data_IF_184023351898
#
_entry.id   IF_184023351898
#
_cell.length_a   1.000
_cell.length_b   1.000
_cell.length_c   1.000
_cell.angle_alpha   90.00
_cell.angle_beta   90.00
_cell.angle_gamma   90.00
#
_symmetry.space_group_name_H-M   'P 1'
#
loop_
_entity.id
_entity.type
_entity.pdbx_description
1 polymer ?
#
# COMPACT_ATOMS: atom_id res chain seq x y z
N UNK A 1 23.82 -1.97 3.94
CA UNK A 1 22.89 -3.42 3.55
C UNK A 1 23.43 -4.40 3.51
N UNK A 2 24.06 -5.30 3.79
CA UNK A 2 24.93 -6.26 3.59
C UNK A 2 23.77 -7.52 3.14
N UNK A 3 24.08 -8.26 1.69
CA UNK A 3 23.35 -9.21 1.65
C UNK A 3 22.63 -10.34 2.32
N UNK A 4 23.82 -10.40 3.81
CA UNK A 4 23.82 -10.97 4.65
C UNK A 4 22.60 -10.62 5.54
N UNK A 5 23.10 -9.01 5.94
CA UNK A 5 21.80 -8.64 6.88
C UNK A 5 20.35 -8.91 6.59
N UNK A 6 20.03 -8.76 4.99
CA UNK A 6 18.68 -9.28 4.13
C UNK A 6 18.26 -10.24 4.44
N UNK A 7 19.14 -11.62 4.36
CA UNK A 7 18.80 -13.11 4.51
C UNK A 7 18.21 -12.93 5.85
N UNK A 8 19.11 -12.82 6.98
CA UNK A 8 18.90 -12.67 8.45
C UNK A 8 17.54 -11.98 8.52
N UNK A 9 17.12 -10.85 8.21
CA UNK A 9 15.88 -10.10 8.38
C UNK A 9 14.48 -10.80 7.43
N UNK A 10 14.87 -11.59 6.43
CA UNK A 10 14.02 -12.53 5.90
C UNK A 10 13.92 -13.65 6.84
N UNK A 11 14.49 -14.49 7.46
CA UNK A 11 14.31 -15.39 8.24
C UNK A 11 13.66 -15.51 9.45
N UNK A 12 13.67 -13.56 9.94
CA UNK A 12 13.49 -13.47 11.51
C UNK A 12 11.66 -13.43 11.05
N UNK A 13 11.62 -12.29 9.79
CA UNK A 13 10.15 -12.36 9.33
C UNK A 13 9.47 -13.83 9.25
N UNK A 14 9.93 -14.47 8.59
CA UNK A 14 9.18 -15.75 8.44
C UNK A 14 8.64 -16.70 9.54
N UNK A 15 10.03 -16.22 11.01
CA UNK A 15 9.66 -16.70 11.77
C UNK A 15 8.68 -16.69 12.63
N UNK A 16 8.39 -14.58 12.97
CA UNK A 16 7.60 -14.30 13.31
C UNK A 16 6.26 -14.65 12.75
N UNK A 17 6.04 -14.34 11.44
CA UNK A 17 4.98 -14.76 10.84
C UNK A 17 4.15 -16.17 10.81
N UNK A 18 4.87 -17.20 10.72
CA UNK A 18 4.53 -18.42 11.46
C UNK A 18 3.97 -18.59 13.04
N UNK A 19 4.49 -17.76 13.72
CA UNK A 19 4.43 -17.25 15.09
C UNK A 19 2.39 -16.71 15.05
N UNK A 20 2.57 -15.50 14.64
CA UNK A 20 1.79 -14.57 14.38
C UNK A 20 0.46 -14.93 14.02
N UNK A 21 0.55 -15.46 12.90
CA UNK A 21 -0.74 -16.38 11.63
C UNK A 21 -1.42 -17.22 12.39
N UNK A 22 -0.29 -18.11 13.76
CA UNK A 22 -1.22 -19.30 14.29
C UNK A 22 -1.89 -18.48 15.75
N UNK A 23 -1.81 -17.81 15.94
CA UNK A 23 -2.00 -16.57 17.12
C UNK A 23 -3.66 -16.32 16.92
N UNK A 24 -3.19 -15.58 15.20
CA UNK A 24 -4.51 -15.29 14.53
C UNK A 24 -5.93 -16.43 13.60
N UNK A 25 -5.08 -17.53 13.48
CA UNK A 25 -6.22 -18.57 13.32
C UNK A 25 -6.63 -19.04 14.28
N UNK A 26 -6.44 -19.20 15.83
CA UNK A 26 -6.79 -20.00 17.26
C UNK A 26 -7.65 -18.92 17.76
N UNK A 27 -8.33 -17.53 17.07
CA UNK A 27 -9.61 -17.26 17.40
C UNK A 27 -9.21 -15.99 18.49
N UNK A 28 -8.09 -15.59 18.62
CA UNK A 28 -7.75 -14.42 19.28
C UNK A 28 -7.56 -13.17 18.38
N UNK A 29 -8.55 -12.94 17.65
CA UNK A 29 -8.56 -11.94 16.82
C UNK A 29 -8.36 -10.45 17.51
N UNK A 30 -6.99 -9.97 17.36
CA UNK A 30 -6.65 -8.78 17.60
C UNK A 30 -6.42 -7.83 16.78
N UNK A 31 -6.87 -6.41 16.56
CA UNK A 31 -7.06 -5.79 15.32
C UNK A 31 -5.54 -5.20 15.26
N UNK A 32 -4.79 -5.02 16.43
CA UNK A 32 -3.60 -4.63 16.33
C UNK A 32 -2.29 -5.44 15.96
N UNK A 33 -2.52 -7.12 16.19
CA UNK A 33 -1.63 -8.13 15.92
C UNK A 33 -1.83 -8.51 14.26
N UNK A 34 -3.25 -7.94 13.63
CA UNK A 34 -3.50 -8.05 12.02
C UNK A 34 -2.35 -7.19 10.99
N UNK A 35 -2.78 -5.89 11.61
CA UNK A 35 -2.11 -4.82 11.13
C UNK A 35 -0.48 -4.85 11.38
N UNK A 36 -0.15 -5.63 12.45
CA UNK A 36 1.73 -6.18 12.72
C UNK A 36 1.61 -7.47 11.26
N UNK A 37 0.87 -8.09 11.45
CA UNK A 37 0.91 -8.99 10.71
C UNK A 37 0.56 -8.86 9.12
N UNK A 38 -0.08 -7.69 8.55
CA UNK A 38 0.13 -7.09 7.33
C UNK A 38 1.46 -6.83 7.15
N UNK A 39 1.86 -5.41 8.25
CA UNK A 39 3.32 -4.81 8.05
C UNK A 39 4.57 -5.95 7.84
N UNK A 40 4.87 -7.27 8.54
CA UNK A 40 5.50 -8.12 8.46
C UNK A 40 5.61 -9.13 6.71
N UNK A 41 3.70 -8.67 6.62
CA UNK A 41 3.81 -9.65 4.99
C UNK A 41 4.44 -8.84 3.87
N UNK A 42 4.65 -7.42 4.29
CA UNK A 42 5.05 -6.38 3.52
C UNK A 42 6.48 -6.33 3.53
N UNK A 43 7.02 -6.10 4.87
CA UNK A 43 8.44 -6.45 4.78
C UNK A 43 9.19 -7.75 4.35
N UNK A 44 8.06 -8.87 4.07
CA UNK A 44 8.69 -9.85 3.87
C UNK A 44 8.87 -9.90 2.23
N UNK A 45 7.69 -9.14 1.53
CA UNK A 45 7.28 -9.15 0.19
C UNK A 45 8.87 -7.78 -0.69
N UNK A 46 8.68 -7.35 0.18
CA UNK A 46 10.11 -6.47 -0.55
C UNK A 46 11.29 -6.84 -0.01
N UNK A 47 11.70 -7.20 0.91
CA UNK A 47 12.61 -8.37 1.52
C UNK A 47 13.03 -9.62 0.03
N UNK A 48 12.13 -10.28 -0.30
CA UNK A 48 12.16 -11.61 -1.57
C UNK A 48 12.47 -10.93 -2.77
N UNK A 49 11.61 -9.55 -3.03
CA UNK A 49 12.08 -8.96 -4.35
C UNK A 49 13.30 -8.41 -4.73
N UNK A 50 14.04 -7.93 -3.12
CA UNK A 50 15.49 -7.20 -3.16
C UNK A 50 16.48 -8.50 -3.18
N UNK A 51 16.15 -9.69 -2.43
CA UNK A 51 17.33 -10.41 -2.52
C UNK A 51 17.24 -11.51 -3.84
N UNK A 52 15.94 -12.04 -4.05
CA UNK A 52 16.13 -12.77 -5.44
C UNK A 52 15.37 -12.63 -6.81
N UNK A 53 14.84 -11.44 -6.31
CA UNK A 53 13.81 -10.89 -7.77
C UNK A 53 12.33 -11.88 -7.73
N UNK A 54 12.06 -12.55 -6.36
CA UNK A 54 11.26 -13.39 -6.56
C UNK A 54 9.91 -12.85 -6.37
N UNK A 55 9.44 -12.32 -7.83
CA UNK A 55 8.49 -11.40 -8.23
C UNK A 55 6.82 -11.79 -7.29
N UNK A 56 6.74 -13.48 -7.87
CA UNK A 56 5.50 -14.20 -7.20
C UNK A 56 5.42 -14.46 -5.77
N UNK A 57 6.92 -14.53 -5.00
CA UNK A 57 6.56 -14.62 -3.59
C UNK A 57 6.41 -12.76 -2.65
N UNK A 58 6.67 -11.94 -3.24
CA UNK A 58 6.60 -10.61 -3.38
C UNK A 58 4.81 -10.33 -3.83
N UNK A 59 4.22 -10.76 -4.62
CA UNK A 59 2.74 -10.53 -4.96
C UNK A 59 2.26 -11.63 -4.15
N UNK A 60 2.44 -12.78 -3.66
CA UNK A 60 1.98 -13.49 -2.51
C UNK A 60 1.61 -12.83 -1.05
N UNK A 61 2.85 -12.41 -1.08
CA UNK A 61 2.92 -12.37 0.38
C UNK A 61 2.18 -10.59 1.11
N UNK A 62 2.46 -9.49 -0.14
CA UNK A 62 1.63 -8.75 0.43
C UNK A 62 -0.16 -9.11 -0.24
N UNK A 63 -0.16 -9.95 -1.01
CA UNK A 63 -2.04 -10.58 -1.33
C UNK A 63 -2.06 -11.10 0.17
N UNK A 64 -1.54 -12.06 0.83
CA UNK A 64 -1.56 -12.37 2.58
C UNK A 64 -2.29 -11.60 3.05
N UNK A 65 -1.10 -10.58 3.44
CA UNK A 65 -1.36 -9.17 4.31
C UNK A 65 -2.72 -8.99 4.10
N UNK A 66 -3.08 -8.47 3.07
CA UNK A 66 -4.17 -7.70 2.46
C UNK A 66 -5.60 -8.91 2.90
N UNK A 67 -5.28 -10.38 2.58
CA UNK A 67 -6.31 -10.99 3.02
C UNK A 67 -6.66 -11.61 4.32
N UNK A 68 -5.38 -11.35 5.24
CA UNK A 68 -5.63 -11.07 7.02
C UNK A 68 -6.26 -9.68 7.31
N UNK A 69 -6.37 -8.67 6.50
CA UNK A 69 -6.92 -7.25 6.78
C UNK A 69 -8.34 -7.24 6.27
N UNK A 70 -8.33 -8.09 5.29
CA UNK A 70 -9.84 -8.75 4.63
C UNK A 70 -10.55 -9.28 5.83
N UNK A 71 -10.08 -10.32 6.63
CA UNK A 71 -10.66 -11.28 7.51
C UNK A 71 -10.82 -10.38 8.82
N UNK A 72 -10.13 -9.19 9.29
CA UNK A 72 -10.02 -8.29 10.20
C UNK A 72 -11.32 -7.47 10.03
N UNK A 73 -11.72 -6.66 8.99
CA UNK A 73 -12.86 -5.91 8.44
C UNK A 73 -13.91 -6.64 8.36
N UNK A 74 -14.03 -8.15 7.95
CA UNK A 74 -15.21 -9.28 7.74
C UNK A 74 -15.77 -9.30 9.07
N UNK A 75 -14.79 -9.17 10.19
CA UNK A 75 -15.15 -10.13 11.36
C UNK A 75 -15.44 -8.64 11.99
N UNK A 76 -15.11 -6.87 11.99
CA UNK A 76 -15.99 -6.41 12.19
C UNK A 76 -17.27 -6.11 12.34
N UNK A 77 -17.92 -6.59 11.15
CA UNK A 77 -19.24 -6.86 11.49
C UNK A 77 -20.18 -7.72 12.24
N UNK A 78 -19.50 -8.24 12.54
CA UNK A 78 -20.18 -9.36 14.08
C UNK A 78 -19.42 -9.18 15.09
N UNK A 79 -18.14 -8.21 15.23
CA UNK A 79 -17.46 -8.01 16.68
C UNK A 79 -17.56 -6.37 17.23
N UNK A 80 -18.26 -6.40 17.97
CA UNK A 80 -17.85 -4.75 18.34
C UNK A 80 -17.00 -4.26 19.24
N UNK A 81 -16.38 -5.37 19.73
CA UNK A 81 -15.29 -5.12 20.88
C UNK A 81 -13.76 -5.60 19.82
N UNK A 82 -13.54 -4.70 18.39
CA UNK A 82 -12.23 -4.89 17.89
C UNK A 82 -12.07 -3.18 18.47
N UNK A 83 -10.77 -2.67 18.48
CA UNK A 83 -10.04 -1.31 18.29
C UNK A 83 -10.99 -0.36 17.59
N UNK A 84 -11.44 0.52 17.25
CA UNK A 84 -11.84 1.25 16.36
C UNK A 84 -10.65 1.96 15.70
N UNK A 85 -9.04 2.33 16.71
CA UNK A 85 -8.24 2.77 15.56
C UNK A 85 -7.67 1.80 14.40
N UNK A 86 -7.86 0.46 14.49
CA UNK A 86 -6.72 -0.56 13.37
C UNK A 86 -8.26 -0.57 12.34
N UNK A 87 -9.03 0.26 12.40
CA UNK A 87 -10.56 0.05 11.71
C UNK A 87 -10.73 1.03 11.03
N UNK A 88 -10.04 2.55 10.64
CA UNK A 88 -9.28 3.60 10.53
C UNK A 88 -9.19 3.54 9.01
N UNK A 89 -9.66 4.39 8.04
CA UNK A 89 -9.21 4.27 6.73
C UNK A 89 -8.22 4.78 6.25
N UNK A 90 -7.21 5.26 7.44
CA UNK A 90 -5.77 5.58 7.26
C UNK A 90 -5.54 4.13 7.60
N UNK A 91 -6.00 2.98 7.94
CA UNK A 91 -5.18 1.87 8.80
C UNK A 91 -5.26 0.87 7.41
N UNK A 92 -5.81 1.37 6.11
CA UNK A 92 -6.25 0.67 5.19
C UNK A 92 -4.81 0.64 4.06
N UNK A 93 -4.09 0.24 4.52
CA UNK A 93 -2.47 -0.16 4.36
C UNK A 93 -2.59 -0.98 3.22
N UNK A 94 -3.24 -2.15 3.57
CA UNK A 94 -3.22 -3.17 2.77
C UNK A 94 -4.26 -3.46 1.36
N UNK A 95 -4.61 -2.18 1.86
CA UNK A 95 -5.72 -2.11 0.03
C UNK A 95 -4.66 -1.69 -0.98
N UNK A 96 -3.67 -0.79 -0.44
CA UNK A 96 -2.55 -0.64 -1.72
C UNK A 96 -1.25 -1.70 -2.30
N UNK A 97 -1.41 -2.53 -0.59
CA UNK A 97 -0.51 -3.99 -0.82
C UNK A 97 -1.21 -4.97 -1.62
N UNK A 98 -2.66 -4.74 -1.87
CA UNK A 98 -3.39 -5.69 -2.72
C UNK A 98 -3.37 -5.13 -4.24
N UNK A 99 -3.31 -4.07 -3.85
CA UNK A 99 -2.90 -2.77 -5.54
C UNK A 99 -1.80 -3.20 -5.98
N UNK A 100 -0.89 -3.30 -5.62
CA UNK A 100 0.71 -3.31 -5.62
C UNK A 100 0.90 -5.07 -5.85
N UNK A 101 0.51 -6.23 -5.66
CA UNK A 101 0.15 -7.53 -5.72
C UNK A 101 -0.45 -7.38 -6.91
N UNK A 102 -0.96 -6.92 -7.82
CA UNK A 102 -1.98 -6.53 -8.66
C UNK A 102 -3.17 -7.21 -8.57
N UNK A 103 -3.32 -7.16 -7.67
CA UNK A 103 -5.01 -8.64 -7.14
C UNK A 103 -5.82 -7.73 -7.00
N UNK A 104 -6.71 -6.95 -7.89
CA UNK A 104 -7.53 -6.54 -7.71
C UNK A 104 -8.87 -6.84 -7.42
N UNK A 105 -8.87 -8.28 -7.63
CA UNK A 105 -10.59 -8.24 -6.91
C UNK A 105 -10.08 -8.51 -5.52
N UNK A 106 -9.10 -8.40 -4.74
CA UNK A 106 -8.96 -8.48 -3.32
C UNK A 106 -8.42 -7.18 -2.89
N UNK A 107 -8.20 -6.10 -3.99
CA UNK A 107 -8.28 -4.78 -3.75
C UNK A 107 -9.72 -4.25 -3.73
N UNK A 108 -10.47 -4.92 -4.66
CA UNK A 108 -11.88 -4.14 -4.26
C UNK A 108 -12.42 -4.79 -2.95
N UNK A 109 -12.92 -6.09 -2.83
CA UNK A 109 -12.95 -6.99 -1.76
C UNK A 109 -12.54 -6.02 -0.15
N UNK A 110 -11.48 -5.31 -0.08
CA UNK A 110 -11.11 -4.74 0.78
C UNK A 110 -11.62 -3.33 1.35
N UNK A 111 -11.55 -2.26 -0.06
CA UNK A 111 -12.13 -1.19 -0.54
C UNK A 111 -13.87 -0.84 -0.45
N UNK A 112 -14.04 -1.97 -0.44
CA UNK A 112 -15.74 -2.17 -0.41
C UNK A 112 -16.09 -2.48 1.72
N UNK A 113 -15.23 -2.68 2.04
CA UNK A 113 -14.86 -2.65 3.63
C UNK A 113 -14.56 -1.70 4.63
N UNK A 114 -13.51 -0.93 3.97
CA UNK A 114 -12.93 0.37 4.50
C UNK A 114 -13.96 1.44 4.93
N UNK A 115 -14.06 1.61 6.40
CA UNK A 115 -14.44 2.55 6.50
C UNK A 115 -14.85 3.76 5.70
N UNK A 116 -16.07 4.15 5.52
CA UNK A 116 -16.36 5.45 4.20
C UNK A 116 -16.51 6.96 5.97
N UNK A 117 -16.46 6.60 7.18
CA UNK A 117 -16.11 7.75 7.83
C UNK A 117 -14.81 7.84 8.59
N UNK A 118 -14.62 9.43 8.76
CA UNK A 118 -13.93 10.09 9.14
C UNK A 118 -14.01 9.68 10.74
N UNK A 119 -12.83 8.96 11.05
CA UNK A 119 -12.79 8.85 12.75
C UNK A 119 -12.30 10.41 13.49
N UNK A 120 -12.39 11.05 13.75
CA UNK A 120 -12.04 12.28 14.31
C UNK A 120 -11.39 12.04 15.44
N UNK A 121 -9.47 12.64 15.99
CA UNK A 121 -8.92 12.10 16.65
C UNK A 121 -8.14 10.95 16.75
N UNK A 122 -8.88 10.13 15.98
CA UNK A 122 -7.87 8.84 15.00
C UNK A 122 -7.06 8.70 14.34
N UNK A 123 -7.67 9.68 13.11
CA UNK A 123 -7.05 9.75 11.96
C UNK A 123 -6.68 11.23 11.60
N UNK A 124 -5.52 11.33 10.91
CA UNK A 124 -5.33 12.39 9.97
C UNK A 124 -6.33 13.17 9.14
N UNK A 125 -6.76 14.01 9.11
CA UNK A 125 -8.15 14.39 7.61
C UNK A 125 -7.64 13.78 6.70
N UNK A 126 -6.07 14.04 6.14
CA UNK A 126 -5.87 14.01 4.62
C UNK A 126 -5.28 12.12 4.27
N UNK A 127 -4.71 11.76 5.40
CA UNK A 127 -4.52 10.13 5.26
C UNK A 127 -6.28 9.55 5.09
N UNK A 128 -7.26 9.88 5.81
CA UNK A 128 -8.10 9.04 5.71
C UNK A 128 -8.95 9.64 4.02
N UNK A 129 -9.12 10.94 3.34
CA UNK A 129 -9.20 11.31 2.40
C UNK A 129 -8.63 10.70 1.09
N UNK A 130 -7.19 10.10 1.65
CA UNK A 130 -6.39 9.69 0.25
C UNK A 130 -6.76 7.82 0.70
N UNK A 131 -7.30 7.22 1.73
CA UNK A 131 -7.46 5.92 1.15
C UNK A 131 -8.76 5.75 0.70
N UNK A 132 -9.82 6.99 0.98
CA UNK A 132 -11.11 6.76 0.97
C UNK A 132 -11.30 7.23 -0.87
N UNK A 133 -10.49 8.11 -1.16
CA UNK A 133 -10.14 8.33 -2.83
C UNK A 133 -9.69 6.91 -3.32
N UNK A 134 -8.65 6.04 -2.54
CA UNK A 134 -8.41 5.26 -3.48
C UNK A 134 -9.37 3.94 -3.28
N UNK A 135 -10.31 3.80 -2.10
CA UNK A 135 -11.34 3.00 -2.24
C UNK A 135 -12.50 3.37 -2.89
N UNK A 136 -12.96 4.94 -3.45
CA UNK A 136 -13.54 4.68 -4.44
C UNK A 136 -12.87 4.32 -5.42
N UNK A 137 -11.96 5.04 -6.10
CA UNK A 137 -11.55 4.01 -7.18
C UNK A 137 -11.09 2.92 -7.68
N UNK A 138 -11.12 1.88 -6.49
CA UNK A 138 -11.24 0.88 -6.44
C UNK A 138 -12.84 -0.03 -7.00
N UNK A 139 -13.21 0.71 -6.60
CA UNK A 139 -14.93 0.59 -5.92
C UNK A 139 -15.47 0.86 -7.73
N UNK A 140 -14.94 1.53 -8.67
CA UNK A 140 -15.12 2.11 -9.60
C UNK A 140 -16.04 3.55 -9.34
N UNK A 141 -16.26 4.22 -8.28
CA UNK A 141 -17.02 5.12 -7.72
C UNK A 141 -16.53 6.84 -8.27
N UNK A 142 -17.18 7.81 -9.09
CA UNK A 142 -16.59 8.91 -8.58
C UNK A 142 -15.59 9.40 -7.51
N UNK A 143 -14.36 9.84 -8.02
CA UNK A 143 -13.05 10.43 -7.66
C UNK A 143 -13.35 12.03 -7.12
N UNK A 144 -13.76 12.75 -8.19
CA UNK A 144 -14.13 13.95 -8.21
C UNK A 144 -14.76 14.67 -6.84
N UNK A 145 -15.75 14.39 -6.27
CA UNK A 145 -16.41 14.36 -4.72
C UNK A 145 -14.87 14.70 -3.38
N UNK A 146 -14.33 13.37 -4.16
CA UNK A 146 -13.61 13.53 -2.61
C UNK A 146 -11.95 14.41 -3.00
N UNK A 147 -12.04 14.36 -4.40
CA UNK A 147 -10.66 15.72 -4.72
C UNK A 147 -10.97 17.46 -4.38
N UNK A 148 -12.35 17.08 -4.60
CA UNK A 148 -12.85 18.71 -4.43
C UNK A 148 -12.79 18.86 -2.67
N UNK A 149 -13.39 17.49 -1.95
CA UNK A 149 -13.31 18.14 -0.47
C UNK A 149 -12.47 18.36 -0.01
N UNK A 150 -11.02 17.15 -0.82
CA UNK A 150 -9.37 17.63 -0.22
C UNK A 150 -8.87 19.35 -0.38
N UNK A 151 -9.05 19.76 -1.40
CA UNK A 151 -9.07 20.78 -2.12
C UNK A 151 -9.44 21.93 -0.79
N UNK A 152 -10.93 21.48 -0.78
CA UNK A 152 -11.76 22.86 -0.03
C UNK A 152 -11.09 22.31 1.49
N UNK A 153 -11.00 21.50 2.00
CA UNK A 153 -9.81 21.36 3.34
C UNK A 153 -8.37 21.59 3.45
N UNK A 154 -8.29 22.33 2.36
CA UNK A 154 -6.65 22.58 2.34
C UNK A 154 -5.90 21.40 2.37
N UNK A 155 -6.06 20.33 1.80
CA UNK A 155 -5.29 19.22 1.68
C UNK A 155 -4.83 19.27 0.48
N UNK A 156 -3.31 19.66 0.52
CA UNK A 156 -2.66 19.77 -0.66
C UNK A 156 -0.76 18.80 -0.42
N UNK A 157 -1.15 17.75 -1.68
CA UNK A 157 0.26 16.62 -1.57
C UNK A 157 0.37 15.95 -2.50
N UNK A 158 1.49 15.77 -2.73
CA UNK A 158 1.89 15.00 -4.39
C UNK A 158 0.64 13.36 -5.10
N UNK A 159 0.43 13.07 -3.48
CA UNK A 159 -0.45 11.99 -3.16
C UNK A 159 -1.78 12.19 -4.06
N UNK A 160 -2.15 13.66 -3.77
CA UNK A 160 -3.89 14.37 -4.58
C UNK A 160 -3.57 14.55 -5.79
N UNK A 161 -2.18 15.43 -5.81
CA UNK A 161 -2.29 15.52 -7.69
C UNK A 161 -1.73 14.35 -8.55
N UNK A 162 -1.44 13.05 -7.35
CA UNK A 162 -1.46 11.90 -8.54
C UNK A 162 -2.96 11.43 -9.05
N UNK A 163 -3.89 11.27 -8.12
CA UNK A 163 -5.35 11.22 -7.96
C UNK A 163 -5.83 12.01 -9.11
N UNK A 164 -5.92 13.00 -9.12
CA UNK A 164 -6.01 14.16 -10.17
C UNK A 164 -5.97 13.67 -11.19
N UNK A 165 -4.69 13.71 -11.60
CA UNK A 165 -3.70 13.51 -12.60
C UNK A 165 -4.83 11.79 -13.08
N UNK A 166 -4.67 11.17 -12.60
CA UNK A 166 -5.18 9.91 -13.26
C UNK A 166 -6.93 9.83 -13.54
N UNK A 167 -7.71 10.68 -12.96
CA UNK A 167 -8.45 10.86 -13.06
C UNK A 167 -8.99 11.47 -14.18
N UNK A 168 -8.12 12.85 -14.49
CA UNK A 168 -8.07 13.45 -15.42
C UNK A 168 -7.65 12.80 -16.76
N UNK A 169 -6.96 11.41 -16.76
CA UNK A 169 -6.45 10.91 -17.67
C UNK A 169 -4.95 11.73 -18.53
N UNK A 170 -3.86 12.25 -17.76
CA UNK A 170 -3.25 12.77 -18.22
C UNK A 170 -1.73 12.30 -17.47
N UNK A 171 -1.50 11.60 -18.40
CA UNK A 171 0.65 10.87 -18.23
C UNK A 171 1.37 11.41 -18.02
N UNK A 172 1.66 12.84 -18.44
CA UNK A 172 2.39 13.22 -18.03
C UNK A 172 2.46 13.94 -16.52
N UNK A 173 1.34 14.36 -16.15
CA UNK A 173 1.21 15.12 -14.67
C UNK A 173 0.91 14.14 -13.38
N UNK A 174 0.54 12.62 -13.67
CA UNK A 174 0.36 11.73 -13.16
C UNK A 174 2.55 11.36 -12.99
N UNK A 175 2.78 11.32 -14.09
CA UNK A 175 4.72 10.48 -13.91
C UNK A 175 5.06 12.00 -13.05
N UNK A 176 5.05 13.27 -13.44
CA UNK A 176 5.15 14.65 -12.03
C UNK A 176 5.14 14.25 -11.02
N UNK A 177 4.05 14.05 -10.57
CA UNK A 177 3.38 13.98 -9.27
C UNK A 177 3.76 12.59 -8.33
N UNK A 178 3.96 11.74 -9.61
CA UNK A 178 4.23 9.84 -8.93
C UNK A 178 5.89 10.42 -8.42
N UNK A 179 6.81 11.10 -9.05
CA UNK A 179 8.28 10.88 -8.95
C UNK A 179 7.77 11.93 -7.67
N UNK A 180 7.70 13.17 -7.62
CA UNK A 180 7.14 14.17 -6.44
C UNK A 180 7.04 13.06 -5.18
N UNK A 181 5.93 12.51 -5.44
CA UNK A 181 5.32 11.50 -4.14
C UNK A 181 6.27 10.51 -3.69
N UNK A 182 7.53 10.03 -4.69
CA UNK A 182 8.30 9.10 -4.52
C UNK A 182 9.76 10.13 -3.83
N UNK A 183 9.94 11.44 -4.12
CA UNK A 183 10.68 12.03 -2.97
C UNK A 183 10.10 12.40 -1.71
N UNK A 184 8.92 13.13 -1.54
CA UNK A 184 8.47 13.37 -0.04
C UNK A 184 8.67 11.92 0.50
N UNK A 185 8.15 10.66 0.15
CA UNK A 185 8.51 9.18 0.77
C UNK A 185 9.99 9.35 1.31
N UNK A 186 11.06 9.25 0.40
CA UNK A 186 12.14 9.14 0.97
C UNK A 186 12.76 10.17 1.30
N UNK A 187 12.02 11.16 1.54
CA UNK A 187 12.26 12.48 2.94
C UNK A 187 11.83 12.03 4.34
N UNK A 188 10.68 11.64 4.43
CA UNK A 188 10.12 10.85 5.27
C UNK A 188 11.01 9.96 5.89
N UNK A 189 11.40 8.91 4.97
CA UNK A 189 12.55 7.70 5.55
C UNK A 189 13.74 8.30 6.23
N UNK A 190 14.25 9.73 5.24
CA UNK A 190 15.38 10.13 6.09
C UNK A 190 15.15 11.19 6.94
N UNK A 191 14.01 11.47 7.46
CA UNK A 191 13.67 12.07 8.88
C UNK A 191 13.21 11.06 9.56
N UNK A 192 12.82 9.61 9.58
CA UNK A 192 12.73 8.49 10.37
C UNK A 192 14.27 7.96 10.63
N UNK A 193 15.02 8.09 10.03
CA UNK A 193 16.70 7.60 10.23
C UNK A 193 16.95 8.45 10.98
N UNK A 194 16.93 9.74 10.48
CA UNK A 194 17.66 10.74 11.52
C UNK A 194 17.20 10.98 13.20
N UNK A 195 15.72 10.30 13.40
CA UNK A 195 15.27 10.07 14.49
C UNK A 195 15.51 8.91 15.17
N UNK A 196 15.84 7.76 14.67
CA UNK A 196 16.17 6.42 15.01
C UNK A 196 15.31 6.14 15.50
N UNK A 197 14.33 6.04 14.47
CA UNK A 197 12.42 5.63 14.27
C UNK A 197 12.56 5.10 13.46
N UNK A 198 13.27 4.19 12.01
CA UNK A 198 13.28 2.96 11.72
C UNK A 198 13.56 1.97 12.16
N UNK A 199 12.52 0.86 12.23
CA UNK A 199 12.68 -0.54 12.46
C UNK A 199 14.22 -0.95 11.47
N UNK A 200 15.01 -1.72 11.69
CA UNK A 200 16.17 -2.69 11.09
C UNK A 200 15.71 -3.48 9.60
N UNK A 201 14.45 -4.19 10.43
CA UNK A 201 13.57 -4.91 9.45
C UNK A 201 13.18 -4.08 8.37
N UNK A 202 12.70 -2.89 8.65
CA UNK A 202 12.23 -1.67 7.62
C UNK A 202 13.39 -1.24 6.97
N UNK A 203 14.21 -0.88 7.66
CA UNK A 203 15.20 -0.08 6.72
C UNK A 203 15.79 -1.13 5.72
N UNK A 204 15.83 -2.66 5.93
CA UNK A 204 16.31 -3.66 5.06
C UNK A 204 15.63 -3.80 3.88
N UNK A 205 14.39 -3.65 4.04
CA UNK A 205 13.41 -3.97 3.17
C UNK A 205 12.16 -2.78 2.40
N UNK A 206 11.10 -2.81 3.23
CA UNK A 206 10.29 -1.89 2.95
C UNK A 206 10.45 -0.42 2.84
N UNK A 207 11.77 0.46 3.09
CA UNK A 207 12.19 1.30 2.99
C UNK A 207 12.97 1.47 1.52
N UNK A 208 13.61 0.54 0.95
CA UNK A 208 13.95 0.04 -0.24
C UNK A 208 12.93 0.12 -1.34
N UNK A 209 11.60 -0.02 -1.61
CA UNK A 209 11.01 -0.39 -2.37
C UNK A 209 9.54 0.79 -2.03
N UNK A 210 9.73 1.54 -2.55
CA UNK A 210 8.46 2.61 -2.46
C UNK A 210 6.73 1.93 -3.05
N UNK A 211 6.42 1.35 -1.92
CA UNK A 211 4.98 0.04 -2.39
C UNK A 211 3.84 1.35 -3.04
N UNK A 212 3.91 2.56 -2.06
CA UNK A 212 2.40 3.37 -2.73
C UNK A 212 2.73 3.65 -3.79
N UNK A 213 4.17 3.86 -4.83
CA UNK A 213 4.37 4.12 -6.03
C UNK A 213 3.84 3.14 -6.89
N UNK A 214 4.35 1.95 -6.25
CA UNK A 214 4.05 0.44 -7.30
C UNK A 214 2.44 0.51 -7.27
N UNK A 215 1.86 0.09 -5.90
CA UNK A 215 0.17 0.66 -5.66
C UNK A 215 -0.52 1.41 -6.92
N UNK A 216 0.25 2.80 -7.28
CA UNK A 216 -0.60 3.73 -7.94
C UNK A 216 -0.43 3.52 -9.33
N UNK A 217 0.63 2.80 -9.63
CA UNK A 217 0.98 2.63 -11.02
C UNK A 217 0.36 1.10 -11.57
N UNK A 218 0.06 0.34 -10.64
CA UNK A 218 -0.81 -0.83 -10.92
C UNK A 218 -2.24 -0.15 -11.17
N UNK A 219 -2.95 1.00 -10.63
CA UNK A 219 -4.11 1.63 -10.80
C UNK A 219 -4.43 2.51 -12.45
N UNK A 220 -3.06 3.63 -12.49
CA UNK A 220 -2.96 4.09 -13.62
C UNK A 220 -3.00 2.97 -14.89
N UNK A 221 -2.08 2.07 -14.80
CA UNK A 221 -2.58 0.90 -15.70
C UNK A 221 -3.47 0.19 -15.98
N UNK A 222 -4.53 -0.18 -14.95
CA UNK A 222 -5.92 -0.27 -15.17
C UNK A 222 -6.87 0.43 -15.66
N UNK A 223 -6.36 1.84 -15.42
CA UNK A 223 -7.09 2.85 -16.15
C UNK A 223 -6.57 3.20 -17.68
N UNK A 224 -5.68 2.17 -18.08
CA UNK A 224 -5.42 2.45 -19.85
C UNK A 224 -3.97 3.26 -19.71
N UNK A 225 -3.78 4.41 -18.56
CA UNK A 225 -2.50 4.94 -18.71
C UNK A 225 -1.38 4.03 -18.79
N UNK A 226 0.08 4.34 -19.70
CA UNK A 226 1.28 3.85 -19.62
C UNK A 226 2.16 4.71 -19.65
N UNK A 227 2.61 4.81 -18.07
CA UNK A 227 3.39 6.12 -17.50
C UNK A 227 4.90 5.46 -17.74
N UNK A 228 5.92 5.74 -17.65
CA UNK A 228 7.42 5.59 -17.60
C UNK A 228 7.84 5.13 -16.30
N UNK A 229 8.35 4.39 -16.23
CA UNK A 229 9.15 4.32 -14.24
C UNK A 229 9.81 5.08 -13.86
N UNK A 230 9.03 5.61 -12.81
CA UNK A 230 9.79 7.14 -12.13
C UNK A 230 11.04 6.63 -11.37
N UNK A 231 11.73 5.77 -10.62
CA UNK A 231 12.51 5.80 -10.17
C UNK A 231 12.90 4.45 -9.19
N UNK A 232 14.08 4.73 -8.96
CA UNK A 232 15.01 3.35 -8.51
C UNK A 232 14.12 2.76 -7.36
N UNK A 233 13.48 3.31 -6.64
CA UNK A 233 12.38 2.86 -5.51
C UNK A 233 10.93 1.81 -5.89
N UNK A 234 11.04 2.41 -7.55
CA UNK A 234 10.03 1.40 -7.90
C UNK A 234 10.55 0.45 -8.95
N UNK A 235 11.20 -0.64 -8.46
CA UNK A 235 11.57 -1.61 -9.48
C UNK A 235 10.52 -2.55 -10.28
N UNK A 236 10.67 -2.39 -11.74
CA UNK A 236 9.88 -3.05 -13.10
C UNK A 236 9.78 -4.21 -12.63
N UNK A 237 10.28 -5.37 -12.03
CA UNK A 237 9.40 -6.42 -11.38
C UNK A 237 8.33 -6.53 -10.88
N UNK A 238 8.12 -5.44 -10.10
CA UNK A 238 7.05 -5.33 -8.82
C UNK A 238 5.71 -4.70 -9.98
N UNK A 239 6.15 -4.09 -11.58
CA UNK A 239 5.17 -3.80 -12.25
C UNK A 239 4.29 -4.55 -12.89
N UNK A 240 3.19 -4.42 -13.78
CA UNK A 240 2.66 -4.68 -14.73
C UNK A 240 3.54 -4.66 -15.67
N UNK A 241 3.03 -5.68 -16.44
CA UNK A 241 4.08 -6.32 -17.92
C UNK A 241 3.52 -5.11 -18.53
N UNK A 242 4.48 -4.49 -19.57
CA UNK A 242 4.10 -3.70 -20.57
C UNK A 242 4.07 -4.43 -21.79
N UNK A 243 2.48 -4.83 -21.79
CA UNK A 243 2.49 -5.80 -22.91
C UNK A 243 2.76 -4.34 -24.58
N UNK A 244 3.68 -5.44 -24.76
CA UNK A 244 3.90 -4.50 -26.22
C UNK A 244 3.14 -4.18 -27.25
N UNK A 245 2.88 -2.32 -27.15
CA UNK A 245 2.09 -2.01 -28.41
C UNK A 245 1.83 -3.04 -29.98
N UNK A 246 0.81 -3.24 -29.89
CA UNK A 246 0.76 -4.55 -31.16
C UNK A 246 0.32 -3.46 -31.87
N UNK A 247 1.57 -3.45 -32.99
CA UNK A 247 1.50 -2.51 -34.22
C UNK A 247 1.90 -1.44 -34.62
N UNK A 248 3.20 -1.15 -34.32
CA UNK A 248 3.77 -0.01 -35.76
C UNK A 248 4.68 -0.89 -36.11
N UNK A 249 5.03 -1.43 -37.31
CA UNK A 249 4.48 -0.13 -38.57
C UNK A 249 2.83 -0.92 -38.84
#
# INVERSE_FOLDING_TARGET
MTMLDLELTLANLLHALGRDGRSVAEGALDAGRVLTLCESHRRLACGLLLADLDVEGFRRSLARGAEAYLGLLVARERRQDLDPYALCASRALPLMDALAAGHGALARAVALRVTPRWTRRMEPRADFLFFHALACEVKGEALAPVLEEASRVGVSSARFEVLEALVAGDVRAFESALEARVEDWHGELEQQRLRDALPPDAANTEARVCLEAVALFHLAHARGLRPDVPSRYVPPEALPPVEPSEGAP
#
